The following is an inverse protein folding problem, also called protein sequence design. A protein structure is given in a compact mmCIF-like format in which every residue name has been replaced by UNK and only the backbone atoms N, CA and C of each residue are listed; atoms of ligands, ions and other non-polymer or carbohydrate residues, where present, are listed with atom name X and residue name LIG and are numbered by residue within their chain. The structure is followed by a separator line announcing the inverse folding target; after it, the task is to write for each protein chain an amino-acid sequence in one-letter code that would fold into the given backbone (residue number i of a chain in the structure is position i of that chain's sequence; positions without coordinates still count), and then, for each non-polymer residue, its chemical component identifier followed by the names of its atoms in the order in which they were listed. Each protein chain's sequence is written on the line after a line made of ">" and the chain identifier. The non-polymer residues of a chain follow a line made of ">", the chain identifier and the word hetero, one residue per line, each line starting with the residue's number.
data_IF_711697224088
#
_entry.id   IF_711697224088
#
_cell.length_a   1.000
_cell.length_b   1.000
_cell.length_c   1.000
_cell.angle_alpha   90.00
_cell.angle_beta   90.00
_cell.angle_gamma   90.00
#
_symmetry.space_group_name_H-M   'P 1'
#
loop_
_entity.id
_entity.type
_entity.pdbx_description
1 polymer ?
#
# COMPACT_ATOMS: atom_id res chain seq x y z
N UNK A 1 50.78 -36.00 20.60
CA UNK A 1 50.69 -34.57 20.42
C UNK A 1 49.91 -34.97 18.89
N UNK A 2 48.64 -34.61 18.37
CA UNK A 2 47.96 -34.86 17.28
C UNK A 2 48.29 -33.40 16.75
N UNK A 3 48.87 -33.15 15.72
CA UNK A 3 48.54 -31.61 15.18
C UNK A 3 46.88 -31.65 14.98
N UNK A 4 46.32 -30.34 15.50
CA UNK A 4 44.87 -30.07 15.05
C UNK A 4 45.00 -29.43 13.38
N UNK A 5 44.59 -29.90 12.68
CA UNK A 5 43.73 -29.21 11.47
C UNK A 5 43.40 -28.01 11.55
N UNK A 6 44.54 -26.76 11.15
CA UNK A 6 44.12 -25.37 10.81
C UNK A 6 43.61 -25.19 9.74
N UNK A 7 42.22 -24.78 9.78
CA UNK A 7 41.89 -24.10 8.78
C UNK A 7 39.68 -23.35 8.72
N UNK A 8 39.78 -22.64 8.04
CA UNK A 8 37.98 -21.82 7.89
C UNK A 8 37.23 -22.77 7.56
N UNK A 9 36.63 -23.60 8.01
CA UNK A 9 35.78 -24.77 8.04
C UNK A 9 34.78 -25.13 9.31
N UNK A 10 33.09 -25.56 7.94
CA UNK A 10 32.41 -26.28 9.54
C UNK A 10 32.83 -27.70 10.19
N UNK A 11 33.26 -27.47 11.33
CA UNK A 11 34.16 -29.02 11.93
C UNK A 11 33.27 -29.91 12.56
N UNK A 12 31.90 -28.86 12.90
CA UNK A 12 30.65 -30.14 13.22
C UNK A 12 29.83 -29.17 13.48
N UNK A 13 27.95 -29.69 13.12
CA UNK A 13 26.79 -29.40 13.29
C UNK A 13 26.24 -29.52 14.64
N UNK A 14 25.84 -28.80 15.56
CA UNK A 14 25.24 -28.98 16.53
C UNK A 14 23.37 -28.81 16.30
N UNK A 15 22.93 -29.88 16.67
CA UNK A 15 21.54 -29.97 16.66
C UNK A 15 20.85 -30.05 18.07
N UNK A 16 19.76 -29.24 18.26
CA UNK A 16 19.54 -29.46 19.72
C UNK A 16 17.40 -29.05 19.34
N UNK A 17 16.77 -29.80 20.51
CA UNK A 17 15.33 -29.17 20.34
C UNK A 17 14.93 -28.43 21.40
N UNK A 18 14.52 -27.32 21.00
CA UNK A 18 13.67 -26.22 21.75
C UNK A 18 12.62 -26.99 23.09
N UNK A 19 12.76 -26.50 24.34
CA UNK A 19 11.34 -27.05 25.44
C UNK A 19 10.72 -25.76 25.72
N UNK A 20 11.24 -24.67 25.52
CA UNK A 20 10.79 -23.41 26.16
C UNK A 20 12.05 -22.50 25.95
N UNK A 21 10.85 -21.36 25.14
CA UNK A 21 11.82 -19.96 25.24
C UNK A 21 11.13 -19.02 26.14
N UNK A 22 11.94 -18.13 27.11
CA UNK A 22 11.39 -17.06 27.38
C UNK A 22 12.40 -16.10 27.41
N UNK A 23 12.09 -14.78 27.78
CA UNK A 23 12.71 -13.30 27.95
C UNK A 23 14.16 -13.68 28.19
N UNK A 24 14.87 -14.17 29.10
CA UNK A 24 16.10 -14.23 29.68
C UNK A 24 16.49 -15.81 29.55
N UNK A 25 15.70 -17.21 28.99
CA UNK A 25 16.05 -18.45 28.96
C UNK A 25 15.92 -18.98 27.91
N UNK A 26 16.79 -19.76 27.00
CA UNK A 26 16.57 -20.84 25.74
C UNK A 26 16.46 -22.22 26.85
N UNK A 27 15.40 -23.38 26.97
CA UNK A 27 15.50 -24.54 27.61
C UNK A 27 16.11 -25.31 26.25
N UNK A 28 16.60 -26.43 26.12
CA UNK A 28 16.92 -27.09 25.06
C UNK A 28 17.02 -28.10 25.68
N UNK A 29 16.87 -29.52 25.08
CA UNK A 29 17.36 -30.76 24.95
C UNK A 29 17.93 -31.19 23.97
N UNK A 30 18.00 -32.92 24.09
CA UNK A 30 18.46 -34.04 22.75
C UNK A 30 19.27 -33.09 22.05
N UNK A 31 20.59 -32.52 22.85
CA UNK A 31 21.88 -31.79 22.07
C UNK A 31 22.76 -32.65 21.41
N UNK A 32 22.88 -32.34 20.18
CA UNK A 32 23.74 -33.86 19.48
C UNK A 32 24.86 -32.70 18.75
N UNK A 33 25.82 -33.56 18.63
CA UNK A 33 27.34 -32.86 17.69
C UNK A 33 27.26 -33.89 16.56
N UNK A 34 27.22 -33.89 15.35
CA UNK A 34 27.62 -34.36 14.80
C UNK A 34 28.82 -34.03 13.83
N UNK A 35 29.59 -34.44 13.50
CA UNK A 35 31.17 -34.36 13.01
C UNK A 35 30.73 -34.16 11.49
N UNK A 36 31.77 -33.88 10.43
CA UNK A 36 31.25 -33.78 8.88
C UNK A 36 31.87 -35.47 8.67
N UNK A 37 31.33 -36.10 9.11
CA UNK A 37 31.67 -37.80 8.49
C UNK A 37 29.96 -37.88 8.74
N UNK A 38 29.04 -37.64 9.31
CA UNK A 38 27.53 -37.90 10.04
C UNK A 38 27.93 -38.79 11.67
N UNK A 39 29.36 -38.61 12.23
CA UNK A 39 28.97 -39.36 13.24
C UNK A 39 28.29 -38.48 14.85
N UNK A 40 27.40 -39.29 15.03
CA UNK A 40 26.64 -38.45 16.38
C UNK A 40 26.79 -38.81 17.78
N UNK A 41 27.38 -37.89 18.59
CA UNK A 41 27.75 -37.66 20.07
C UNK A 41 26.99 -36.81 20.63
N UNK A 42 26.10 -37.46 21.37
CA UNK A 42 25.72 -37.34 22.30
C UNK A 42 26.04 -36.26 22.82
N UNK A 43 25.58 -34.50 23.47
CA UNK A 43 26.30 -33.91 24.28
C UNK A 43 25.77 -34.43 25.92
N UNK A 44 26.21 -35.57 26.45
CA UNK A 44 25.76 -35.99 27.81
C UNK A 44 26.66 -35.84 28.86
N UNK A 45 26.46 -34.32 29.65
CA UNK A 45 27.29 -34.24 30.86
C UNK A 45 28.86 -34.21 30.71
N UNK A 46 29.26 -33.33 29.89
CA UNK A 46 30.48 -32.20 28.84
C UNK A 46 30.17 -30.99 29.40
N UNK A 47 30.54 -30.45 29.88
CA UNK A 47 30.37 -28.72 30.38
C UNK A 47 30.96 -28.10 29.10
N UNK A 48 29.59 -27.89 28.28
CA UNK A 48 29.37 -26.49 27.40
C UNK A 48 29.50 -25.47 28.27
N UNK A 49 30.90 -24.62 28.66
CA UNK A 49 30.75 -23.43 29.13
C UNK A 49 29.72 -22.66 28.83
N UNK A 50 28.60 -22.12 29.50
CA UNK A 50 27.53 -21.34 29.53
C UNK A 50 27.54 -20.23 28.12
N UNK A 51 27.10 -20.32 27.18
CA UNK A 51 26.89 -19.43 26.61
C UNK A 51 25.90 -18.60 26.74
N UNK A 52 26.23 -17.46 27.69
CA UNK A 52 24.46 -16.59 28.05
C UNK A 52 25.14 -15.79 27.15
N UNK A 53 23.72 -16.15 26.11
CA UNK A 53 23.58 -15.26 25.28
C UNK A 53 22.08 -14.18 25.75
N UNK A 54 21.35 -13.17 25.78
CA UNK A 54 20.49 -12.53 26.02
C UNK A 54 19.96 -12.73 24.50
N UNK A 55 18.94 -13.27 24.50
CA UNK A 55 18.51 -13.48 23.88
C UNK A 55 16.79 -12.48 24.02
N UNK A 56 16.73 -11.17 23.08
CA UNK A 56 15.83 -10.30 23.27
C UNK A 56 14.36 -10.75 22.15
N UNK A 57 13.35 -11.80 22.60
CA UNK A 57 12.53 -11.68 21.75
C UNK A 57 12.21 -10.59 21.30
N UNK A 58 12.22 -10.46 19.95
CA UNK A 58 11.04 -9.10 19.23
C UNK A 58 9.56 -9.90 18.93
N UNK A 59 8.98 -8.53 18.83
CA UNK A 59 7.52 -8.91 18.10
C UNK A 59 7.15 -8.29 16.63
N UNK A 60 6.76 -9.32 15.96
CA UNK A 60 6.05 -8.94 14.38
C UNK A 60 5.28 -8.25 14.38
N UNK A 61 5.13 -7.33 13.59
CA UNK A 61 3.87 -6.40 13.50
C UNK A 61 3.73 -6.22 12.10
N UNK A 62 3.16 -6.96 10.92
CA UNK A 62 2.68 -7.47 9.67
C UNK A 62 2.00 -6.20 9.34
N UNK A 63 3.08 -5.15 8.52
CA UNK A 63 2.05 -4.08 7.55
C UNK A 63 1.77 -4.60 6.21
N UNK A 64 0.75 -4.56 5.84
CA UNK A 64 -0.08 -4.52 4.64
C UNK A 64 -0.88 -3.37 4.13
N UNK A 65 -0.81 -3.09 3.07
CA UNK A 65 -1.60 -1.88 1.58
C UNK A 65 -0.54 -1.33 0.99
N UNK A 66 0.22 -1.63 0.76
CA UNK A 66 1.16 -1.27 -0.15
C UNK A 66 1.00 -1.17 -1.74
N UNK A 67 -0.01 -0.75 -2.62
CA UNK A 67 -0.16 -1.10 -3.92
C UNK A 67 -0.62 0.39 -4.61
N UNK A 68 -1.34 -0.15 -6.02
CA UNK A 68 -1.41 1.77 -6.52
C UNK A 68 -2.27 2.92 -5.73
N UNK A 69 -2.76 2.41 -4.95
CA UNK A 69 -3.73 3.37 -3.89
C UNK A 69 -2.63 3.99 -2.82
N UNK A 70 -1.68 3.69 -3.12
CA UNK A 70 -0.96 4.62 -1.41
C UNK A 70 0.17 3.70 -1.19
N UNK A 71 0.61 3.77 0.31
CA UNK A 71 1.67 3.01 0.99
C UNK A 71 1.46 3.10 2.13
N UNK A 72 2.17 2.48 2.96
CA UNK A 72 2.51 2.49 4.46
C UNK A 72 3.89 2.32 4.31
N UNK A 73 4.29 2.76 5.72
CA UNK A 73 5.74 2.46 6.42
C UNK A 73 6.10 2.92 7.65
N UNK A 74 6.78 1.86 8.14
CA UNK A 74 7.52 0.53 7.61
C UNK A 74 6.34 -0.40 6.77
N UNK A 75 6.90 -0.85 6.04
CA UNK A 75 6.02 -2.01 5.52
C UNK A 75 6.72 -3.64 4.97
N UNK A 76 6.21 -4.44 5.45
CA UNK A 76 6.19 -6.00 5.48
C UNK A 76 6.34 -6.24 7.27
N UNK A 77 7.01 -7.34 7.28
CA UNK A 77 7.26 -7.94 8.54
C UNK A 77 7.97 -6.75 9.39
N UNK A 78 7.80 -5.95 10.58
CA UNK A 78 8.67 -5.16 11.42
C UNK A 78 8.94 -5.37 12.60
N UNK A 79 10.23 -5.66 13.14
CA UNK A 79 10.36 -6.40 14.31
C UNK A 79 10.88 -5.39 15.40
N UNK A 80 9.85 -5.31 16.78
CA UNK A 80 9.79 -4.48 17.50
C UNK A 80 10.35 -4.75 18.89
N UNK A 81 11.29 -4.54 19.78
CA UNK A 81 11.83 -4.86 20.95
C UNK A 81 10.50 -4.75 22.13
N UNK A 82 10.37 -5.20 22.85
CA UNK A 82 9.17 -5.80 23.72
C UNK A 82 9.19 -4.15 24.31
N UNK A 83 7.78 -3.43 24.96
CA UNK A 83 7.87 -2.37 25.52
C UNK A 83 7.92 -1.17 24.97
N UNK A 84 8.75 -1.75 23.46
CA UNK A 84 8.63 0.02 22.51
C UNK A 84 7.76 -0.07 21.67
N UNK A 85 7.36 1.32 21.25
CA UNK A 85 6.53 2.12 20.33
C UNK A 85 6.87 2.01 18.84
N UNK A 86 5.95 1.48 18.10
CA UNK A 86 6.44 1.86 16.71
C UNK A 86 5.20 2.66 16.06
N UNK A 87 5.48 3.38 14.93
CA UNK A 87 4.78 4.55 14.18
C UNK A 87 4.80 4.01 13.08
N UNK A 88 3.44 3.89 12.52
CA UNK A 88 3.25 3.59 11.34
C UNK A 88 2.67 4.79 9.98
N UNK A 89 2.96 4.90 9.15
CA UNK A 89 2.58 6.25 8.55
C UNK A 89 2.35 5.64 7.38
N UNK A 90 1.01 6.30 6.67
CA UNK A 90 0.07 6.04 5.85
C UNK A 90 -0.03 7.01 4.47
N UNK A 91 0.26 7.10 3.78
CA UNK A 91 0.33 8.02 2.77
C UNK A 91 -0.69 7.64 0.93
N UNK A 92 -2.03 8.26 1.11
CA UNK A 92 -2.46 7.92 -0.37
C UNK A 92 -1.64 8.50 -1.15
N UNK A 93 -2.14 7.60 -2.41
CA UNK A 93 -1.22 8.04 -3.93
C UNK A 93 -1.95 9.35 -4.42
N UNK A 94 -1.57 9.68 -5.18
CA UNK A 94 -1.72 10.90 -6.18
C UNK A 94 -3.41 10.65 -6.73
N UNK A 95 -5.04 11.18 -6.66
CA UNK A 95 -6.33 10.49 -6.98
C UNK A 95 -6.73 9.78 -5.98
N UNK A 96 -5.74 9.61 -4.92
CA UNK A 96 -6.54 8.03 -4.10
C UNK A 96 -7.30 8.99 -2.65
N UNK A 97 -7.83 8.28 -1.69
CA UNK A 97 -7.81 9.00 -0.47
C UNK A 97 -8.06 7.37 0.49
N UNK A 98 -7.67 7.41 1.61
CA UNK A 98 -7.60 6.28 2.35
C UNK A 98 -9.05 6.23 2.97
N UNK A 99 -9.59 4.96 2.95
CA UNK A 99 -11.06 4.59 3.35
C UNK A 99 -11.44 3.99 5.20
N UNK A 100 -9.84 3.58 4.91
CA UNK A 100 -9.71 2.66 6.31
C UNK A 100 -8.34 2.18 6.78
N UNK A 101 -7.95 2.28 7.92
CA UNK A 101 -6.86 1.43 8.70
C UNK A 101 -7.73 0.36 9.50
N UNK A 102 -7.00 -1.03 9.47
CA UNK A 102 -7.67 -1.90 10.27
C UNK A 102 -6.18 -2.61 11.09
N UNK A 103 -6.51 -2.09 12.17
CA UNK A 103 -5.17 -3.16 13.07
C UNK A 103 -5.80 -4.24 14.01
N UNK A 104 -5.12 -5.42 14.06
CA UNK A 104 -6.07 -6.94 14.50
C UNK A 104 -7.24 -6.88 14.30
N UNK A 105 -7.56 -6.80 13.43
CA UNK A 105 -8.97 -6.62 13.15
C UNK A 105 -9.62 -5.85 13.17
N UNK A 106 -9.98 -4.81 13.93
CA UNK A 106 -10.30 -3.85 14.23
C UNK A 106 -10.10 -2.41 13.27
N UNK A 107 -10.80 -1.84 12.80
CA UNK A 107 -11.30 -0.52 12.15
C UNK A 107 -10.81 0.23 13.07
N UNK A 108 -9.96 1.56 12.22
CA UNK A 108 -9.26 2.30 12.85
C UNK A 108 -9.95 4.15 12.12
N UNK A 109 -10.85 3.55 11.04
CA UNK A 109 -11.16 4.79 10.38
C UNK A 109 -9.44 5.29 9.16
N UNK A 110 -9.96 6.57 8.19
CA UNK A 110 -9.46 7.29 7.41
C UNK A 110 -8.44 7.85 8.05
N UNK A 111 -7.36 7.25 8.40
CA UNK A 111 -6.54 7.69 9.55
C UNK A 111 -5.09 7.48 8.97
N UNK A 112 -4.38 8.56 8.67
CA UNK A 112 -2.84 8.88 8.01
C UNK A 112 -1.59 8.47 8.50
N UNK A 113 -2.03 8.15 9.93
CA UNK A 113 -0.75 7.75 10.87
C UNK A 113 -1.22 6.67 12.18
N UNK A 114 -0.68 5.40 12.63
CA UNK A 114 -1.16 5.07 13.60
C UNK A 114 0.26 4.67 14.68
N UNK A 115 0.26 4.85 15.80
CA UNK A 115 0.99 4.05 17.00
C UNK A 115 0.60 3.22 17.74
N UNK A 116 1.55 1.81 17.76
CA UNK A 116 1.13 0.98 18.60
C UNK A 116 2.55 1.60 20.02
N UNK A 117 1.26 1.91 20.64
CA UNK A 117 2.61 2.00 22.03
C UNK A 117 3.12 0.67 23.06
N UNK A 118 3.75 1.08 23.23
CA UNK A 118 4.14 -0.84 24.98
C UNK A 118 3.73 -1.94 23.84
N UNK A 119 4.74 -2.48 22.82
CA UNK A 119 4.12 -3.82 21.33
C UNK A 119 4.50 -4.67 22.81
N UNK A 120 3.41 -5.61 23.33
CA UNK A 120 4.26 -6.82 24.04
C UNK A 120 3.70 -7.99 23.48
N UNK A 121 3.29 -7.50 21.74
CA UNK A 121 2.50 -8.79 21.33
C UNK A 121 2.48 -9.21 19.97
N UNK A 122 2.36 -9.59 18.88
CA UNK A 122 2.55 -9.66 17.59
C UNK A 122 1.29 -8.86 16.71
N UNK A 123 1.40 -8.03 16.39
CA UNK A 123 0.42 -6.85 15.68
C UNK A 123 -0.02 -7.06 14.22
N UNK A 124 -0.76 -6.91 13.83
CA UNK A 124 -0.83 -6.37 12.35
C UNK A 124 -1.56 -5.05 11.63
N UNK A 125 -1.31 -4.61 10.67
CA UNK A 125 -1.72 -3.08 10.24
C UNK A 125 -2.00 -3.52 8.59
N UNK A 126 -3.11 -2.65 8.47
CA UNK A 126 -3.76 -2.38 7.00
C UNK A 126 -3.82 -1.47 6.58
N UNK A 127 -3.52 -0.84 5.51
CA UNK A 127 -4.07 0.27 5.08
C UNK A 127 -5.25 -0.05 3.78
N UNK A 128 -6.55 0.51 3.78
CA UNK A 128 -6.81 0.22 2.32
C UNK A 128 -6.95 1.85 1.79
N UNK A 129 -7.28 2.09 0.64
CA UNK A 129 -7.25 3.20 -0.52
C UNK A 129 -8.13 2.86 -1.16
N UNK A 130 -8.75 3.86 -1.72
CA UNK A 130 -9.83 3.73 -3.30
C UNK A 130 -9.44 5.00 -4.21
N UNK A 131 -9.70 4.88 -5.11
CA UNK A 131 -9.64 6.35 -6.04
C UNK A 131 -11.25 7.40 -6.12
N UNK A 132 -10.60 8.51 -6.04
CA UNK A 132 -11.56 9.42 -6.13
C UNK A 132 -12.21 9.59 -7.14
N UNK A 133 -13.61 9.74 -7.08
CA UNK A 133 -14.33 9.92 -7.54
C UNK A 133 -14.89 11.84 -8.37
N UNK A 134 -15.01 11.97 -9.29
CA UNK A 134 -15.70 13.02 -9.77
C UNK A 134 -16.86 13.47 -10.68
N UNK A 135 -17.66 14.38 -10.37
CA UNK A 135 -18.78 14.52 -11.24
C UNK A 135 -18.57 15.42 -11.93
N UNK A 136 -19.10 15.86 -13.63
CA UNK A 136 -18.65 15.89 -14.70
C UNK A 136 -20.07 16.23 -15.17
N UNK A 137 -20.60 17.85 -15.26
CA UNK A 137 -21.67 18.10 -15.61
C UNK A 137 -21.81 18.41 -16.66
N UNK A 138 -22.22 17.67 -17.75
CA UNK A 138 -21.94 18.20 -19.29
C UNK A 138 -23.96 18.51 -19.99
N UNK A 139 -23.54 19.46 -20.45
CA UNK A 139 -24.77 20.42 -20.59
C UNK A 139 -24.55 20.97 -22.45
N UNK A 140 -26.05 20.81 -23.36
CA UNK A 140 -25.98 21.71 -25.01
C UNK A 140 -27.09 23.18 -24.80
N UNK A 141 -26.52 24.20 -25.17
CA UNK A 141 -27.22 24.97 -25.22
C UNK A 141 -28.45 24.62 -26.84
N UNK A 142 -28.98 25.78 -27.18
CA UNK A 142 -30.32 25.28 -28.12
C UNK A 142 -29.63 25.32 -29.28
N UNK A 143 -29.65 24.17 -30.47
CA UNK A 143 -28.99 24.05 -32.11
C UNK A 143 -28.12 23.16 -31.81
N UNK A 144 -27.94 22.28 -31.16
CA UNK A 144 -27.00 20.85 -30.91
C UNK A 144 -27.18 20.13 -29.89
N UNK A 145 -26.19 18.88 -29.60
CA UNK A 145 -26.30 18.35 -28.94
C UNK A 145 -24.49 18.32 -28.39
N UNK A 146 -24.57 17.51 -26.82
CA UNK A 146 -23.55 16.72 -26.01
C UNK A 146 -23.53 15.80 -25.58
N UNK A 147 -22.32 14.76 -25.87
CA UNK A 147 -22.28 13.47 -26.06
C UNK A 147 -20.82 13.15 -25.32
N UNK A 148 -21.08 12.32 -23.99
CA UNK A 148 -22.20 12.01 -22.94
C UNK A 148 -22.67 13.76 -22.43
N UNK A 149 -23.66 13.53 -22.05
CA UNK A 149 -24.77 14.52 -21.41
C UNK A 149 -24.95 14.31 -20.01
N UNK A 150 -25.42 15.11 -19.39
CA UNK A 150 -25.65 15.30 -17.88
C UNK A 150 -24.78 15.06 -16.86
N UNK A 151 -25.16 14.51 -15.74
CA UNK A 151 -24.35 14.20 -14.47
C UNK A 151 -23.13 13.13 -15.02
N UNK A 152 -22.08 13.04 -15.32
CA UNK A 152 -21.40 11.87 -15.76
C UNK A 152 -20.08 11.46 -13.78
N UNK A 153 -20.25 10.57 -13.82
CA UNK A 153 -19.37 10.25 -12.66
C UNK A 153 -17.73 9.37 -13.00
N UNK A 154 -17.11 10.03 -13.22
CA UNK A 154 -15.64 9.57 -13.93
C UNK A 154 -14.49 9.68 -12.59
N UNK A 155 -13.44 8.61 -12.71
CA UNK A 155 -12.66 7.92 -11.90
C UNK A 155 -11.76 8.93 -12.40
N UNK A 156 -10.89 9.88 -11.36
CA UNK A 156 -9.88 10.61 -10.84
C UNK A 156 -8.52 10.44 -12.16
N UNK A 157 -8.40 11.02 -12.76
CA UNK A 157 -6.89 10.27 -13.69
C UNK A 157 -7.57 9.93 -15.27
N UNK A 158 -9.02 10.01 -15.22
CA UNK A 158 -9.83 9.06 -16.29
C UNK A 158 -10.42 10.62 -17.39
N UNK A 159 -10.06 10.04 -18.61
CA UNK A 159 -10.32 10.92 -19.88
C UNK A 159 -11.28 10.27 -20.58
N UNK A 160 -12.30 11.73 -20.60
CA UNK A 160 -13.44 10.96 -20.89
C UNK A 160 -13.76 12.30 -22.46
N UNK A 161 -14.08 11.78 -23.69
CA UNK A 161 -14.44 12.19 -24.56
C UNK A 161 -15.70 12.68 -24.76
N UNK A 162 -15.66 13.63 -25.40
CA UNK A 162 -17.00 14.95 -25.33
C UNK A 162 -17.46 15.30 -27.05
N UNK A 163 -18.52 14.78 -27.75
CA UNK A 163 -18.57 14.87 -28.99
C UNK A 163 -19.89 15.91 -28.98
N UNK A 164 -19.37 17.42 -29.44
CA UNK A 164 -20.24 17.84 -30.19
C UNK A 164 -21.01 17.87 -31.47
N UNK A 165 -22.32 18.20 -31.84
CA UNK A 165 -22.99 17.50 -32.66
C UNK A 165 -24.10 18.87 -32.98
N UNK A 166 -23.89 19.85 -33.81
CA UNK A 166 -24.72 20.59 -34.37
C UNK A 166 -26.15 19.73 -34.96
N UNK A 167 -26.82 20.94 -34.67
CA UNK A 167 -28.47 20.55 -35.72
C UNK A 167 -28.30 21.03 -36.63
N UNK A 168 -29.25 21.05 -37.73
CA UNK A 168 -28.91 21.37 -38.90
C UNK A 168 -28.91 22.82 -39.49
N UNK A 169 -28.63 24.02 -40.12
CA UNK A 169 -27.87 24.68 -39.73
C UNK A 169 -27.72 25.97 -38.58
N UNK A 170 -26.78 25.12 -37.50
CA UNK A 170 -26.18 25.28 -36.46
C UNK A 170 -25.19 24.82 -36.52
N UNK A 171 -23.75 26.06 -35.96
CA UNK A 171 -22.29 25.43 -35.98
C UNK A 171 -21.84 25.20 -34.48
N UNK A 172 -20.94 24.88 -34.15
CA UNK A 172 -20.24 24.87 -32.68
C UNK A 172 -19.96 26.55 -32.53
N UNK A 173 -20.41 27.13 -31.32
CA UNK A 173 -19.79 28.28 -31.40
C UNK A 173 -18.79 28.90 -30.41
N UNK A 174 -19.34 27.87 -29.13
CA UNK A 174 -17.77 27.53 -28.42
C UNK A 174 -18.07 26.36 -27.48
N UNK A 175 -17.39 25.77 -27.07
CA UNK A 175 -17.25 24.55 -25.93
C UNK A 175 -16.86 26.09 -24.48
N UNK A 176 -17.22 25.89 -23.72
CA UNK A 176 -16.93 26.34 -22.27
C UNK A 176 -16.67 24.76 -21.20
N UNK A 177 -15.72 25.02 -20.33
CA UNK A 177 -15.16 23.89 -19.52
C UNK A 177 -14.74 24.63 -18.29
N UNK A 178 -15.26 24.78 -17.18
CA UNK A 178 -15.85 25.11 -15.67
C UNK A 178 -15.40 26.57 -16.04
N UNK A 179 -16.51 27.06 -17.01
CA UNK A 179 -16.71 28.71 -16.97
C UNK A 179 -15.81 29.33 -18.28
N UNK A 180 -14.44 28.27 -18.69
CA UNK A 180 -13.37 28.93 -19.62
C UNK A 180 -14.06 28.47 -21.20
N UNK A 181 -13.67 29.24 -21.90
CA UNK A 181 -13.74 29.21 -23.35
C UNK A 181 -12.90 28.45 -24.04
N UNK A 182 -13.33 26.97 -24.53
CA UNK A 182 -11.87 26.36 -25.29
C UNK A 182 -12.36 26.62 -26.97
N UNK A 183 -13.04 27.65 -27.50
CA UNK A 183 -13.47 27.81 -28.60
C UNK A 183 -14.14 26.58 -29.49
N UNK A 184 -14.51 26.71 -30.66
CA UNK A 184 -15.37 26.05 -31.30
C UNK A 184 -14.63 24.67 -31.99
N UNK A 185 -14.56 23.86 -31.14
CA UNK A 185 -13.91 22.67 -30.99
C UNK A 185 -14.52 21.24 -30.76
N UNK A 186 -14.55 20.40 -31.31
CA UNK A 186 -15.05 19.22 -31.43
C UNK A 186 -13.88 17.69 -31.80
N UNK A 187 -13.49 16.58 -31.58
CA UNK A 187 -14.30 16.45 -29.89
C UNK A 187 -13.53 17.06 -28.76
N UNK A 188 -13.61 16.68 -27.68
CA UNK A 188 -12.78 17.26 -26.70
C UNK A 188 -12.95 16.42 -25.89
N UNK A 189 -11.39 16.36 -25.14
CA UNK A 189 -10.63 14.88 -24.36
C UNK A 189 -10.64 15.63 -22.93
N UNK A 190 -11.47 15.55 -21.99
CA UNK A 190 -11.30 16.23 -20.57
C UNK A 190 -10.57 14.91 -19.56
N UNK A 191 -9.06 15.23 -19.18
CA UNK A 191 -8.85 15.39 -18.22
C UNK A 191 -9.16 15.01 -16.88
N UNK A 192 -9.95 14.17 -16.23
CA UNK A 192 -10.81 14.48 -14.74
C UNK A 192 -9.72 14.52 -13.65
N UNK A 193 -9.32 15.93 -12.74
CA UNK A 193 -8.64 15.56 -11.56
C UNK A 193 -9.87 16.67 -10.67
N UNK A 194 -10.84 16.61 -10.64
CA UNK A 194 -11.64 17.31 -10.00
C UNK A 194 -13.16 17.18 -10.48
N UNK A 195 -14.33 17.72 -9.93
CA UNK A 195 -15.38 17.92 -10.65
C UNK A 195 -15.09 19.07 -11.69
N UNK A 196 -16.03 18.68 -13.30
CA UNK A 196 -16.21 19.73 -13.74
C UNK A 196 -17.32 20.07 -14.67
N UNK A 197 -17.58 21.35 -14.99
CA UNK A 197 -18.52 21.58 -15.90
C UNK A 197 -18.43 21.70 -17.33
N UNK A 198 -19.37 21.05 -18.15
CA UNK A 198 -19.03 21.36 -19.70
C UNK A 198 -20.28 22.31 -20.35
N UNK A 199 -20.05 23.01 -21.04
CA UNK A 199 -21.70 23.33 -21.80
C UNK A 199 -21.22 23.79 -23.20
N UNK A 200 -21.81 23.11 -24.38
CA UNK A 200 -21.58 23.52 -25.44
C UNK A 200 -22.49 24.34 -26.24
N UNK A 201 -22.03 25.60 -26.01
CA UNK A 201 -22.76 26.34 -27.35
C UNK A 201 -22.78 26.33 -28.83
N UNK A 202 -24.03 26.59 -29.22
CA UNK A 202 -24.10 26.47 -30.56
C UNK A 202 -24.57 28.01 -31.04
N UNK A 203 -24.56 28.43 -32.13
CA UNK A 203 -24.91 29.56 -33.04
C UNK A 203 -26.02 29.06 -34.28
N UNK A 204 -27.17 29.63 -34.55
CA UNK A 204 -27.34 29.54 -36.04
C UNK A 204 -25.95 30.14 -37.38
N UNK A 205 -26.53 29.09 -38.06
CA UNK A 205 -25.75 29.81 -39.20
C UNK A 205 -26.59 30.70 -39.95
N UNK A 206 -25.54 31.92 -40.37
CA UNK A 206 -25.79 32.85 -41.67
C UNK A 206 -26.73 32.71 -42.40
N UNK A 207 -27.97 33.31 -42.39
CA UNK A 207 -28.23 33.08 -43.97
C UNK A 207 -27.60 33.68 -45.37
N UNK A 208 -27.34 33.37 -46.15
CA UNK A 208 -26.41 33.39 -47.51
C UNK A 208 -27.69 34.29 -48.56
#
# INVERSE_FOLDING_TARGET
>A
TGAGASGSGTLATITFQVISLSDDLLKIINASLTDTKGTESSIANGKLSTANGNVHPRYHIFSSGTGPGGSISPSGDVLVEPGANQTFTIQPAACYHITNVITDSFSRGAISQYLFPNVNENHTIQAAFEINKFTITASAGTGGKISPSGSITAMCGERVEFNLTPDDCYHIADLIVDGVSQGAISPYILTVSKNHTIQAVFAKDPVI
#
